data_IF_054282238022
#
_entry.id   IF_054282238022
#
_cell.length_a   1.000
_cell.length_b   1.000
_cell.length_c   1.000
_cell.angle_alpha   90.00
_cell.angle_beta   90.00
_cell.angle_gamma   90.00
#
_symmetry.space_group_name_H-M   'P 1'
#
loop_
_entity.id
_entity.type
_entity.pdbx_description
1 polymer ?
#
# COMPACT_ATOMS: atom_id res chain seq x y z
N UNK A 1 16.24 33.78 2.71
CA UNK A 1 16.20 32.64 4.16
C UNK A 1 15.03 32.60 4.21
N UNK A 2 14.51 31.45 4.31
CA UNK A 2 13.01 31.17 4.83
C UNK A 2 12.77 31.33 6.34
N UNK A 3 12.60 31.99 6.97
CA UNK A 3 11.95 32.75 8.23
C UNK A 3 11.92 31.14 8.73
N UNK A 4 12.20 30.88 10.61
CA UNK A 4 11.69 29.47 11.10
C UNK A 4 10.17 30.05 11.16
N UNK A 5 9.27 29.56 10.68
CA UNK A 5 7.79 29.45 11.25
C UNK A 5 7.79 28.37 12.04
N UNK A 6 7.41 29.15 13.22
CA UNK A 6 7.10 28.64 14.57
C UNK A 6 6.02 27.97 14.52
N UNK A 7 5.87 26.96 14.12
CA UNK A 7 4.76 25.81 13.44
C UNK A 7 4.75 25.46 14.70
N UNK A 8 3.43 25.44 15.64
CA UNK A 8 2.96 24.25 17.06
C UNK A 8 3.08 23.31 17.08
N UNK A 9 3.95 22.41 17.30
CA UNK A 9 3.93 21.27 16.92
C UNK A 9 2.78 20.48 18.30
N UNK A 10 2.44 19.14 17.57
CA UNK A 10 1.45 18.28 18.44
C UNK A 10 2.16 17.10 18.78
N UNK A 11 1.57 16.49 19.84
CA UNK A 11 1.72 15.71 20.31
C UNK A 11 1.03 14.12 20.01
N UNK A 12 1.60 13.16 19.54
CA UNK A 12 0.89 12.01 19.07
C UNK A 12 -0.58 11.99 19.93
N UNK A 13 -0.50 11.43 21.13
CA UNK A 13 -2.34 11.96 21.89
C UNK A 13 -2.94 12.70 21.16
N UNK A 14 -2.78 13.97 20.87
CA UNK A 14 -3.77 14.75 20.35
C UNK A 14 -4.16 14.70 19.03
N UNK A 15 -3.82 13.18 18.17
CA UNK A 15 -3.49 13.04 16.73
C UNK A 15 -5.42 12.20 16.62
N UNK A 16 -5.88 12.66 15.89
CA UNK A 16 -6.97 12.02 15.60
C UNK A 16 -7.63 11.27 14.20
N UNK A 17 -8.92 10.70 13.88
CA UNK A 17 -8.80 10.31 12.00
C UNK A 17 -9.24 11.86 11.58
N UNK A 18 -8.74 11.95 10.40
CA UNK A 18 -9.07 13.09 9.46
C UNK A 18 -8.06 14.68 9.85
N UNK A 19 -7.38 14.47 11.09
CA UNK A 19 -6.19 15.36 11.20
C UNK A 19 -5.63 16.07 9.87
N UNK A 20 -4.88 17.19 9.97
CA UNK A 20 -4.35 17.43 8.62
C UNK A 20 -3.32 18.91 9.08
N UNK A 21 -2.36 18.89 8.49
CA UNK A 21 -0.94 19.93 8.72
C UNK A 21 -0.26 19.84 10.27
N UNK A 22 -0.68 18.19 10.13
CA UNK A 22 -0.02 17.94 11.42
C UNK A 22 1.73 17.77 11.63
N UNK A 23 2.46 19.11 12.00
CA UNK A 23 3.75 18.79 12.72
C UNK A 23 4.03 17.94 13.76
N UNK A 24 4.62 17.22 13.98
CA UNK A 24 4.78 16.21 15.12
C UNK A 24 6.52 16.05 15.02
N UNK A 25 7.57 15.60 16.66
CA UNK A 25 8.47 14.91 16.77
C UNK A 25 8.33 13.95 16.50
N UNK A 26 9.05 12.51 16.73
CA UNK A 26 8.95 11.55 17.41
C UNK A 26 9.78 11.00 17.18
N UNK A 27 10.62 9.63 17.77
CA UNK A 27 11.25 8.82 17.88
C UNK A 27 10.94 7.57 16.96
N UNK A 28 11.82 7.02 16.39
CA UNK A 28 11.50 5.52 15.20
C UNK A 28 11.70 4.63 16.61
N UNK A 29 10.46 4.20 16.49
CA UNK A 29 11.17 2.42 17.88
C UNK A 29 11.40 1.14 16.98
N UNK A 30 10.27 1.06 16.10
CA UNK A 30 10.73 -0.20 15.54
C UNK A 30 10.48 0.01 13.87
N UNK A 31 10.98 -0.64 12.74
CA UNK A 31 10.36 -1.10 11.37
C UNK A 31 9.68 -2.68 11.25
N UNK A 32 8.40 -1.72 11.12
CA UNK A 32 7.45 -3.13 10.29
C UNK A 32 8.01 -3.50 9.26
N UNK A 33 6.83 -4.35 8.46
CA UNK A 33 6.45 -4.80 7.24
C UNK A 33 6.88 -4.09 5.89
N UNK A 34 7.62 -4.30 4.68
CA UNK A 34 7.76 -3.61 3.59
C UNK A 34 6.04 -3.88 3.00
N UNK A 35 5.84 -3.64 2.57
CA UNK A 35 4.48 -3.59 1.11
C UNK A 35 4.54 -3.08 0.06
N UNK A 36 4.75 -4.17 -1.15
CA UNK A 36 4.93 -3.43 -2.34
C UNK A 36 3.14 -3.07 -2.97
N UNK A 37 2.93 -1.33 -3.45
CA UNK A 37 1.79 -1.36 -4.04
C UNK A 37 2.01 -1.89 -5.32
N UNK A 38 0.66 -1.96 -6.37
CA UNK A 38 0.20 -2.49 -7.85
C UNK A 38 1.34 -1.42 -8.57
N UNK A 39 1.28 -0.64 -7.93
CA UNK A 39 1.89 0.31 -8.98
C UNK A 39 3.33 0.51 -9.00
N UNK A 40 3.86 -0.64 -7.92
CA UNK A 40 5.60 -0.75 -7.57
C UNK A 40 6.11 -0.05 -6.58
N UNK A 41 5.37 1.37 -6.23
CA UNK A 41 5.70 1.57 -4.69
C UNK A 41 5.91 0.94 -3.40
N UNK A 42 6.93 0.90 -3.06
CA UNK A 42 7.35 0.36 -1.58
C UNK A 42 6.80 1.20 -0.52
N UNK A 43 6.29 0.79 0.47
CA UNK A 43 5.87 1.04 1.78
C UNK A 43 5.89 0.27 2.50
N UNK A 44 6.58 1.20 4.01
CA UNK A 44 6.96 0.66 5.11
C UNK A 44 5.95 1.18 6.36
N UNK A 45 5.27 0.38 7.22
CA UNK A 45 4.76 0.93 8.45
C UNK A 45 6.15 1.11 9.40
N UNK A 46 6.13 2.45 9.97
CA UNK A 46 6.98 2.02 11.44
C UNK A 46 5.98 2.50 12.74
N UNK A 47 6.96 2.05 13.71
CA UNK A 47 6.06 2.34 14.95
C UNK A 47 7.24 3.23 15.60
N UNK A 48 6.55 4.80 15.84
CA UNK A 48 7.26 6.17 16.22
C UNK A 48 6.67 6.42 17.96
N UNK A 49 7.00 6.96 18.45
CA UNK A 49 6.61 7.22 19.55
C UNK A 49 6.84 8.68 20.20
N UNK A 50 6.53 9.51 20.84
CA UNK A 50 6.72 10.56 21.69
C UNK A 50 6.43 10.77 22.77
N UNK A 51 6.59 11.65 23.88
CA UNK A 51 6.31 11.34 25.64
C UNK A 51 5.20 11.02 25.46
N UNK A 52 3.69 10.99 24.73
CA UNK A 52 2.81 10.57 25.32
C UNK A 52 1.93 9.43 24.46
N UNK A 53 3.06 8.94 23.67
CA UNK A 53 2.45 7.30 23.22
C UNK A 53 3.16 7.08 21.99
N UNK A 54 2.64 5.63 21.54
CA UNK A 54 3.09 5.22 20.77
C UNK A 54 2.08 5.75 19.05
N UNK A 55 2.30 5.55 17.79
CA UNK A 55 1.40 5.63 16.54
C UNK A 55 1.91 4.81 15.79
N UNK A 56 1.42 4.06 14.52
CA UNK A 56 2.33 3.62 13.46
C UNK A 56 2.18 5.03 12.29
N UNK A 57 3.09 5.03 11.30
CA UNK A 57 3.23 5.77 10.46
C UNK A 57 3.53 5.08 8.76
N UNK A 58 3.17 5.29 8.04
CA UNK A 58 3.43 4.60 6.75
C UNK A 58 4.48 5.83 5.76
N UNK A 59 5.18 4.99 5.33
CA UNK A 59 6.92 6.08 4.45
C UNK A 59 6.85 4.81 3.64
N UNK A 60 6.68 6.32 2.13
CA UNK A 60 6.47 5.56 1.06
C UNK A 60 7.97 5.55 0.30
N UNK A 61 8.56 4.87 -0.74
CA UNK A 61 9.71 4.54 -1.30
C UNK A 61 11.26 4.59 -0.41
N UNK A 62 12.14 5.78 -0.83
CA UNK A 62 13.47 5.79 -0.86
C UNK A 62 13.55 6.37 0.67
N UNK A 63 12.55 7.15 0.93
CA UNK A 63 12.29 7.70 2.60
C UNK A 63 12.38 6.67 3.49
N UNK A 64 11.72 5.40 2.84
CA UNK A 64 11.10 4.28 3.55
C UNK A 64 12.38 3.77 4.47
N UNK A 65 13.08 3.49 3.07
CA UNK A 65 14.68 2.57 3.13
C UNK A 65 15.53 3.34 4.39
N UNK A 66 15.84 4.26 4.30
CA UNK A 66 16.20 5.29 4.95
C UNK A 66 16.33 5.36 6.22
N UNK A 67 15.06 5.31 6.84
CA UNK A 67 14.35 5.54 8.32
C UNK A 67 15.20 3.89 9.14
N UNK A 68 15.88 4.53 10.28
CA UNK A 68 16.51 3.59 11.11
C UNK A 68 15.37 3.57 12.36
N UNK A 69 15.55 2.57 13.00
CA UNK A 69 15.45 2.59 14.86
C UNK A 69 16.51 3.49 15.71
N UNK A 70 15.55 4.35 16.75
CA UNK A 70 16.22 5.38 17.43
C UNK A 70 16.26 7.03 16.48
N UNK A 71 15.76 6.99 15.20
CA UNK A 71 16.01 8.17 14.20
C UNK A 71 14.80 9.15 15.23
N UNK A 72 15.29 10.75 15.09
CA UNK A 72 14.35 11.40 15.65
C UNK A 72 13.94 12.08 14.78
N UNK A 73 13.00 12.05 14.19
CA UNK A 73 12.44 13.05 12.99
C UNK A 73 11.45 14.11 13.00
N UNK A 74 11.42 15.39 12.40
CA UNK A 74 10.44 15.57 12.58
C UNK A 74 9.25 15.87 11.12
N UNK A 75 8.24 15.73 11.35
CA UNK A 75 6.92 15.23 10.37
C UNK A 75 6.44 17.07 10.07
N UNK A 76 6.46 17.46 8.95
CA UNK A 76 5.98 18.27 8.78
C UNK A 76 4.72 17.89 7.95
N UNK A 77 3.48 19.32 7.99
CA UNK A 77 2.06 18.99 7.05
C UNK A 77 1.83 17.35 6.69
N UNK A 78 1.96 16.80 8.05
CA UNK A 78 1.47 15.33 8.28
C UNK A 78 -0.18 15.12 7.93
N UNK A 79 -0.38 13.88 7.87
CA UNK A 79 -1.90 13.89 8.31
C UNK A 79 -2.33 12.34 9.12
N UNK A 80 -3.57 12.22 9.57
CA UNK A 80 -3.61 10.81 10.06
C UNK A 80 -5.12 10.60 9.39
N UNK A 81 -5.07 8.89 9.62
CA UNK A 81 -6.20 8.52 8.89
C UNK A 81 -5.87 7.36 9.32
N UNK A 82 -7.25 6.47 9.42
CA UNK A 82 -7.61 4.70 9.29
C UNK A 82 -7.17 3.96 7.97
N UNK A 83 -6.30 3.18 8.48
CA UNK A 83 -5.97 1.93 7.52
C UNK A 83 -6.08 0.55 8.61
N UNK A 84 -6.73 0.07 7.77
CA UNK A 84 -7.46 -1.07 8.29
C UNK A 84 -7.47 -1.35 9.89
N UNK A 85 -8.48 -0.67 10.20
CA UNK A 85 -8.41 -0.12 11.79
C UNK A 85 -8.08 0.46 12.43
N UNK A 86 -6.65 0.63 11.91
CA UNK A 86 -5.13 1.59 13.09
C UNK A 86 -5.26 2.75 12.41
N UNK A 87 -5.48 4.02 13.35
CA UNK A 87 -5.11 5.40 13.08
C UNK A 87 -3.41 4.78 12.56
N UNK A 88 -2.94 5.95 11.13
CA UNK A 88 -1.86 5.77 10.81
C UNK A 88 -1.16 7.14 10.83
N UNK A 89 -0.29 7.76 10.68
CA UNK A 89 0.37 9.03 10.39
C UNK A 89 1.05 8.81 8.73
N UNK A 90 0.68 9.91 7.77
CA UNK A 90 1.25 9.94 6.53
C UNK A 90 1.96 11.55 6.47
N UNK A 91 2.34 11.23 5.90
CA UNK A 91 3.18 12.70 4.79
C UNK A 91 2.16 13.33 4.10
N UNK A 92 1.74 14.85 4.69
CA UNK A 92 0.79 15.45 3.67
C UNK A 92 1.33 16.01 2.18
N UNK A 93 0.63 16.50 1.49
CA UNK A 93 1.00 17.70 0.63
C UNK A 93 1.76 18.32 0.47
N UNK A 94 2.90 18.73 0.30
CA UNK A 94 3.82 19.72 0.19
C UNK A 94 4.34 19.72 2.33
N UNK A 95 4.41 18.29 2.59
CA UNK A 95 5.38 18.14 3.52
C UNK A 95 6.40 17.18 3.34
N UNK A 96 7.04 16.80 4.76
CA UNK A 96 8.29 16.05 4.63
C UNK A 96 8.77 15.12 5.74
N UNK A 97 9.96 14.70 5.93
CA UNK A 97 10.28 13.97 7.03
C UNK A 97 11.99 14.21 7.13
N UNK A 98 11.95 14.93 7.84
CA UNK A 98 13.35 15.45 8.61
C UNK A 98 14.06 14.76 9.96
N UNK A 99 15.02 14.06 9.32
CA UNK A 99 16.27 13.86 10.17
C UNK A 99 16.49 14.88 11.02
N UNK A 100 16.36 14.68 12.18
CA UNK A 100 16.98 16.03 13.38
C UNK A 100 17.70 15.66 14.30
N UNK A 101 17.52 14.33 14.78
CA UNK A 101 18.57 13.48 16.03
C UNK A 101 18.46 11.83 15.59
N UNK A 102 18.80 11.62 17.20
CA UNK A 102 19.15 10.40 17.05
C UNK A 102 19.29 9.89 18.40
N UNK A 103 18.30 9.33 19.52
CA UNK A 103 18.43 8.14 20.82
C UNK A 103 17.91 9.14 21.84
N UNK A 104 18.28 9.87 21.90
CA UNK A 104 18.33 10.87 23.40
C UNK A 104 16.70 11.41 23.15
N UNK A 105 15.56 10.91 22.72
CA UNK A 105 14.46 11.53 22.87
C UNK A 105 13.46 11.33 24.14
N UNK A 106 13.03 11.35 25.00
CA UNK A 106 11.94 11.12 25.65
C UNK A 106 10.47 10.10 24.90
N UNK A 107 10.33 9.37 25.23
CA UNK A 107 9.34 8.58 24.74
C UNK A 107 8.73 7.71 25.60
N UNK A 108 6.99 7.61 25.46
CA UNK A 108 6.50 6.37 25.91
C UNK A 108 6.03 5.26 24.44
N UNK A 109 5.64 4.24 25.01
CA UNK A 109 5.12 3.39 23.53
C UNK A 109 3.65 3.17 24.37
N UNK A 110 3.24 3.67 25.53
CA UNK A 110 1.66 3.70 26.02
C UNK A 110 1.08 4.83 26.35
N UNK A 111 -0.08 4.77 25.83
CA UNK A 111 -1.25 4.08 24.66
C UNK A 111 -0.87 4.01 23.56
N UNK A 112 -0.60 3.03 22.86
CA UNK A 112 -0.60 2.55 21.56
C UNK A 112 -1.68 3.06 20.93
N UNK A 113 -1.39 4.00 19.94
CA UNK A 113 -2.79 4.57 19.34
C UNK A 113 -3.27 4.19 17.80
N UNK A 114 -2.43 3.62 17.31
CA UNK A 114 -2.59 2.34 16.24
C UNK A 114 -3.13 1.23 16.42
N UNK A 115 -3.74 0.86 17.77
CA UNK A 115 -4.17 -0.45 17.93
C UNK A 115 -5.46 -0.42 17.62
N UNK A 116 -5.96 -1.37 16.94
CA UNK A 116 -6.94 -1.77 15.93
C UNK A 116 -8.09 -1.48 16.99
N UNK A 117 -8.95 -0.72 16.73
CA UNK A 117 -10.38 -0.81 16.84
C UNK A 117 -10.91 -1.89 16.30
N UNK A 118 -11.71 -2.82 17.19
CA UNK A 118 -12.55 -3.71 16.53
C UNK A 118 -13.54 -2.97 15.83
N UNK A 119 -14.31 -1.95 16.23
CA UNK A 119 -15.66 -1.04 16.12
C UNK A 119 -15.50 -0.56 14.68
N UNK A 120 -13.91 -0.01 14.12
CA UNK A 120 -14.05 0.71 12.98
C UNK A 120 -13.52 -0.39 12.30
N UNK A 121 -13.04 -1.84 12.68
CA UNK A 121 -12.75 -3.20 11.41
C UNK A 121 -14.80 -2.91 11.16
N UNK A 122 -15.57 -3.25 11.81
CA UNK A 122 -16.90 -3.91 10.94
C UNK A 122 -17.36 -2.70 10.09
N UNK A 123 -17.19 -1.05 10.53
CA UNK A 123 -17.35 -0.41 9.94
C UNK A 123 -16.83 -0.35 8.01
N UNK A 124 -16.00 -0.49 8.47
CA UNK A 124 -15.14 -0.31 7.07
C UNK A 124 -15.74 -1.60 6.08
N UNK A 125 -16.15 -2.77 6.66
CA UNK A 125 -16.53 -3.86 6.10
C UNK A 125 -17.52 -3.75 5.80
N UNK A 126 -18.56 -2.89 6.04
CA UNK A 126 -20.05 -2.62 5.85
C UNK A 126 -19.98 -1.30 4.84
N UNK A 127 -18.93 -0.79 4.18
CA UNK A 127 -19.19 0.67 2.95
C UNK A 127 -18.69 -0.60 2.00
N UNK A 128 -18.12 -2.01 2.04
CA UNK A 128 -17.77 -2.45 0.71
C UNK A 128 -19.47 -3.17 0.69
N UNK A 129 -20.50 -3.09 0.87
CA UNK A 129 -21.81 -4.04 1.10
C UNK A 129 -22.89 -2.81 0.42
N UNK A 130 -22.60 -2.02 -0.08
CA UNK A 130 -23.79 -0.97 -0.69
C UNK A 130 -23.78 -1.40 -2.01
N UNK A 131 -24.39 -2.57 -2.37
CA UNK A 131 -24.85 -3.22 -3.64
C UNK A 131 -25.93 -3.04 -3.52
N UNK A 132 -26.81 -2.18 -4.46
CA UNK A 132 -28.03 -1.67 -4.76
C UNK A 132 -28.98 -2.37 -4.57
N UNK A 133 -30.07 -2.31 -3.77
CA UNK A 133 -31.33 -3.55 -3.63
C UNK A 133 -32.19 -2.95 -4.77
N UNK A 134 -32.13 -4.63 -5.67
CA UNK A 134 -32.76 -4.78 -6.50
C UNK A 134 -34.19 -4.20 -6.43
N UNK A 135 -34.94 -3.43 -6.40
CA UNK A 135 -36.43 -3.05 -6.51
C UNK A 135 -37.00 -3.76 -7.26
N UNK A 136 -37.39 -4.83 -6.95
CA UNK A 136 -38.07 -5.66 -7.52
C UNK A 136 -39.39 -6.30 -6.89
N UNK A 137 -40.23 -5.79 -6.29
CA UNK A 137 -41.62 -5.93 -5.92
C UNK A 137 -42.09 -4.78 -5.68
N UNK A 138 -43.36 -5.28 -6.75
CA UNK A 138 -44.86 -4.49 -6.93
C UNK A 138 -45.59 -5.73 -7.25
N UNK A 139 -46.87 -6.13 -7.41
CA UNK A 139 -48.01 -6.29 -7.96
C UNK A 139 -48.55 -7.67 -7.84
N UNK A 140 -49.52 -7.62 -6.79
CA UNK A 140 -50.73 -8.54 -6.81
C UNK A 140 -51.56 -8.44 -7.98
N UNK A 141 -52.03 -9.91 -8.98
CA UNK A 141 -53.08 -9.20 -9.95
C UNK A 141 -54.96 -9.39 -9.31
N UNK A 142 -55.48 -9.08 -10.88
CA UNK A 142 -56.84 -9.84 -10.88
C UNK A 142 -57.40 -10.87 -11.38
N UNK A 143 -57.88 -11.33 -12.62
CA UNK A 143 -58.00 -12.02 -13.34
C UNK A 143 -58.70 -10.94 -14.34
N UNK A 144 -58.58 -11.73 -15.65
CA UNK A 144 -59.89 -11.17 -16.40
C UNK A 144 -60.21 -12.36 -17.37
N UNK A 145 -61.28 -12.61 -17.72
CA UNK A 145 -62.06 -13.85 -18.26
C UNK A 145 -62.55 -13.46 -19.70
N UNK A 146 -61.55 -14.07 -20.52
CA UNK A 146 -62.50 -14.49 -22.03
C UNK A 146 -61.97 -15.51 -23.10
N UNK A 147 -63.18 -16.37 -23.60
CA UNK A 147 -62.84 -17.22 -24.65
C UNK A 147 -62.57 -16.85 -26.38
N UNK A 148 -62.46 -17.53 -27.16
CA UNK A 148 -62.06 -19.04 -27.83
C UNK A 148 -61.28 -18.95 -29.29
N UNK A 149 -61.36 -20.26 -29.33
CA UNK A 149 -61.62 -20.81 -30.51
C UNK A 149 -60.43 -20.99 -31.64
N UNK A 150 -60.01 -21.98 -32.38
CA UNK A 150 -59.03 -23.06 -32.27
C UNK A 150 -58.01 -23.82 -33.53
N UNK A 151 -57.09 -24.26 -33.11
CA UNK A 151 -56.21 -25.24 -33.74
C UNK A 151 -55.44 -25.50 -35.35
N UNK A 152 -54.95 -26.49 -35.84
CA UNK A 152 -53.85 -27.05 -35.47
C UNK A 152 -52.87 -27.53 -36.75
N UNK A 153 -52.12 -28.51 -36.64
CA UNK A 153 -50.65 -29.09 -35.71
C UNK A 153 -49.29 -29.09 -36.18
N UNK A 154 -48.33 -29.40 -35.46
CA UNK A 154 -47.66 -30.13 -36.60
C UNK A 154 -45.89 -30.60 -35.31
N UNK A 155 -46.01 -31.49 -35.46
CA UNK A 155 -44.98 -33.13 -34.43
C UNK A 155 -43.94 -32.27 -34.10
N UNK A 156 -42.65 -32.46 -33.42
CA UNK A 156 -42.55 -34.03 -32.28
C UNK A 156 -41.78 -34.23 -31.72
N UNK A 157 -41.33 -34.35 -30.68
CA UNK A 157 -40.34 -35.55 -29.76
C UNK A 157 -38.38 -35.12 -29.70
N UNK A 158 -37.82 -34.80 -28.70
CA UNK A 158 -37.50 -35.69 -28.29
C UNK A 158 -36.30 -36.86 -28.86
N UNK A 159 -35.07 -37.77 -28.63
CA UNK A 159 -34.27 -37.14 -27.44
C UNK A 159 -32.62 -37.94 -28.35
N UNK A 160 -31.77 -38.19 -27.52
CA UNK A 160 -30.37 -37.87 -26.89
C UNK A 160 -29.49 -38.77 -27.11
N UNK A 161 -27.83 -38.66 -26.84
CA UNK A 161 -26.69 -39.81 -26.67
C UNK A 161 -25.93 -39.99 -27.86
N UNK A 162 -24.50 -39.79 -27.96
CA UNK A 162 -23.04 -39.92 -26.83
C UNK A 162 -22.07 -40.76 -28.11
N UNK A 163 -20.83 -40.31 -27.42
CA UNK A 163 -19.69 -41.02 -27.75
C UNK A 163 -18.92 -41.07 -29.10
N UNK A 164 -17.41 -40.58 -28.39
CA UNK A 164 -16.09 -40.74 -28.92
C UNK A 164 -15.64 -41.74 -30.25
N UNK A 165 -14.32 -41.79 -30.77
CA UNK A 165 -12.99 -41.54 -30.44
C UNK A 165 -12.83 -41.27 -31.86
N UNK A 166 -11.13 -40.63 -31.59
CA UNK A 166 -9.86 -39.88 -32.34
C UNK A 166 -9.52 -40.96 -33.42
N UNK A 167 -8.21 -40.98 -34.90
CA UNK A 167 -7.12 -40.25 -34.68
C UNK A 167 -6.53 -39.29 -35.88
N UNK A 168 -5.81 -38.52 -35.86
CA UNK A 168 -4.51 -38.45 -37.03
C UNK A 168 -4.09 -37.16 -37.38
N UNK A 169 -2.74 -36.83 -37.21
CA UNK A 169 -1.88 -35.86 -37.45
C UNK A 169 -1.62 -36.33 -39.29
N UNK A 170 -0.79 -35.27 -39.66
CA UNK A 170 0.14 -35.25 -40.51
C UNK A 170 1.26 -34.03 -40.17
N UNK A 171 2.29 -34.81 -40.02
CA UNK A 171 3.64 -35.33 -40.74
C UNK A 171 4.16 -33.92 -41.79
N UNK A 172 5.63 -33.17 -41.48
CA UNK A 172 6.39 -32.64 -41.90
C UNK A 172 7.32 -33.72 -43.32
N UNK A 173 7.62 -33.14 -43.94
CA UNK A 173 9.64 -33.39 -44.03
C UNK A 173 10.06 -32.04 -43.93
N UNK A 174 11.34 -31.79 -43.53
CA UNK A 174 12.51 -31.94 -44.53
C UNK A 174 12.92 -30.45 -44.68
N UNK A 175 14.63 -29.75 -44.23
CA UNK A 175 15.46 -30.51 -44.13
C UNK A 175 16.50 -29.40 -43.71
N UNK A 176 17.36 -30.00 -42.68
CA UNK A 176 18.95 -30.06 -42.09
C UNK A 176 19.41 -28.97 -41.13
N UNK A 177 19.85 -28.81 -40.30
CA UNK A 177 21.32 -29.78 -39.49
C UNK A 177 22.51 -28.93 -39.74
N UNK A 178 23.78 -28.85 -39.00
CA UNK A 178 23.75 -29.90 -37.85
C UNK A 178 25.29 -28.30 -37.36
N UNK A 179 25.21 -28.83 -35.61
CA UNK A 179 26.42 -29.03 -35.07
C UNK A 179 27.09 -27.78 -34.21
N UNK A 180 28.25 -27.71 -33.40
CA UNK A 180 27.99 -28.59 -32.08
C UNK A 180 28.77 -27.52 -31.37
N UNK A 181 29.11 -27.85 -30.05
CA UNK A 181 29.71 -26.87 -29.16
C UNK A 181 31.24 -26.55 -28.55
N UNK A 182 31.86 -25.74 -28.09
CA UNK A 182 32.68 -25.71 -26.88
C UNK A 182 33.31 -24.34 -26.46
N UNK A 183 33.78 -24.29 -25.13
CA UNK A 183 34.78 -23.23 -25.18
C UNK A 183 35.07 -22.77 -23.98
N UNK A 184 35.90 -23.24 -22.44
CA UNK A 184 36.45 -22.92 -21.09
C UNK A 184 36.89 -21.33 -20.45
N UNK A 185 36.96 -21.22 -20.06
CA UNK A 185 38.29 -21.13 -18.45
C UNK A 185 38.65 -19.50 -18.77
N UNK A 186 38.52 -19.03 -17.53
CA UNK A 186 39.75 -18.16 -16.57
C UNK A 186 40.07 -16.58 -17.22
N UNK A 187 40.27 -15.69 -15.89
CA UNK A 187 41.20 -14.59 -15.23
C UNK A 187 40.40 -13.91 -14.95
N UNK A 188 40.03 -13.73 -13.20
CA UNK A 188 41.68 -13.42 -12.57
C UNK A 188 41.65 -11.44 -12.91
N UNK A 189 41.28 -11.08 -11.07
CA UNK A 189 42.35 -10.06 -11.96
C UNK A 189 41.68 -8.27 -10.81
N UNK A 190 41.30 -7.67 -9.75
CA UNK A 190 41.40 -6.57 -9.30
C UNK A 190 42.83 -5.56 -9.36
N UNK A 191 42.90 -4.78 -9.12
CA UNK A 191 43.45 -3.74 -8.25
C UNK A 191 43.26 -2.51 -7.63
N UNK A 192 43.35 -1.58 -7.18
CA UNK A 192 43.14 -1.49 -5.61
C UNK A 192 42.74 -0.31 -4.76
N UNK A 193 42.33 -0.30 -3.44
CA UNK A 193 41.58 0.86 -2.61
C UNK A 193 43.35 1.94 -2.60
N UNK A 194 42.76 3.31 -2.62
CA UNK A 194 43.58 4.43 -2.12
C UNK A 194 42.80 4.74 -1.02
N UNK A 195 43.34 5.47 0.21
CA UNK A 195 42.87 5.33 1.58
C UNK A 195 43.55 7.01 1.33
N UNK A 196 42.72 7.79 1.82
CA UNK A 196 42.87 8.91 2.26
C UNK A 196 42.47 9.41 3.71
N UNK A 197 42.57 9.91 4.44
CA UNK A 197 42.28 10.10 5.91
C UNK A 197 41.37 10.91 5.86
N UNK A 198 40.61 10.97 7.51
CA UNK A 198 39.49 11.99 7.55
C UNK A 198 39.39 13.95 7.32
N UNK A 199 38.15 14.51 6.63
CA UNK A 199 37.78 15.91 7.86
C UNK A 199 37.00 15.69 7.87
N UNK A 200 36.37 16.44 9.20
CA UNK A 200 35.67 16.77 10.07
C UNK A 200 33.94 16.66 9.72
N UNK A 201 33.39 16.44 11.02
CA UNK A 201 32.45 16.62 11.48
C UNK A 201 31.32 17.48 10.91
N UNK A 202 30.44 17.89 10.17
CA UNK A 202 29.66 18.59 9.42
C UNK A 202 28.37 18.05 9.63
N UNK A 203 27.62 18.74 10.79
CA UNK A 203 26.28 17.88 11.20
C UNK A 203 25.34 18.23 9.56
N UNK A 204 25.38 16.93 9.26
CA UNK A 204 24.48 16.98 8.15
C UNK A 204 22.78 16.27 8.44
N UNK A 205 22.62 18.13 8.66
CA UNK A 205 20.96 17.97 9.00
C UNK A 205 19.95 17.61 7.25
N UNK A 206 20.34 16.43 7.24
CA UNK A 206 19.31 15.57 5.82
C UNK A 206 18.14 16.60 5.59
N UNK A 207 17.89 17.09 5.17
CA UNK A 207 16.67 17.48 4.46
C UNK A 207 15.91 16.18 3.38
N UNK A 208 15.09 14.95 3.76
CA UNK A 208 15.21 14.09 3.05
C UNK A 208 13.63 15.02 2.55
N UNK A 209 13.27 15.67 1.59
CA UNK A 209 12.17 16.27 0.78
C UNK A 209 12.13 15.37 -0.37
N UNK A 210 11.02 14.43 -0.24
CA UNK A 210 10.32 13.56 -1.12
C UNK A 210 9.66 12.62 -0.97
N UNK A 211 8.74 12.94 0.49
CA UNK A 211 7.38 11.40 1.03
C UNK A 211 6.18 11.57 0.80
N UNK A 212 5.99 11.74 -0.31
CA UNK A 212 4.69 12.11 -0.48
C UNK A 212 3.59 10.36 -0.75
N UNK A 213 2.88 10.58 -0.28
CA UNK A 213 1.77 9.22 -0.57
C UNK A 213 1.29 9.59 -2.13
N UNK A 214 1.64 8.94 -3.15
CA UNK A 214 1.39 9.16 -4.36
C UNK A 214 -0.40 8.46 -4.79
N UNK A 215 -1.30 8.34 -3.45
CA UNK A 215 -2.50 8.34 -3.38
C UNK A 215 -3.12 9.60 -3.42
N UNK A 216 -2.32 10.93 -2.68
CA UNK A 216 -2.98 12.28 -2.94
C UNK A 216 -2.28 12.79 -3.86
N UNK A 217 -1.31 12.83 -4.54
CA UNK A 217 -0.62 13.83 -5.05
C UNK A 217 -1.58 14.19 -6.53
N UNK A 218 -2.92 12.97 -6.77
CA UNK A 218 -3.63 13.25 -8.03
C UNK A 218 -5.18 14.16 -7.61
N UNK A 219 -4.88 14.98 -6.92
CA UNK A 219 -6.28 15.34 -6.54
C UNK A 219 -6.00 16.87 -6.46
#
# INVERSE_FOLDING_TARGET
MAAPSNEALFLIKDVKPGSKNLNIVFIVLEIGRVTKTKDGHEVRSCKVADKSGSIAISVWDELGSLIQPGDIIKLTRGYASIWKGCLTLYTGRGGDLQKIGEFCMVYSEVPNFSEPNPELLAQANQQNKSGKPDQNQRGNSPPNQNSGTPAPPGNGAMPPFANNPTPGAPRDPTFGGVGRPNGRSTGNGAPPINAAGPPTTTKSSVTISNGRDPRRAKR
#
